data_IF_227411350231
#
_entry.id   IF_227411350231
#
_cell.length_a   1.000
_cell.length_b   1.000
_cell.length_c   1.000
_cell.angle_alpha   90.00
_cell.angle_beta   90.00
_cell.angle_gamma   90.00
#
_symmetry.space_group_name_H-M   'P 1'
#
loop_
_entity.id
_entity.type
_entity.pdbx_description
1 polymer ?
#
# COMPACT_ATOMS: atom_id res chain seq x y z
N UNK A 1 -42.32 -51.07 -17.72
CA UNK A 1 -41.46 -49.95 -17.94
C UNK A 1 -41.27 -48.77 -16.68
N UNK A 2 -39.87 -49.34 -16.21
CA UNK A 2 -39.55 -48.44 -15.33
C UNK A 2 -38.80 -47.40 -16.04
N UNK A 3 -39.14 -45.99 -15.71
CA UNK A 3 -38.09 -44.94 -15.98
C UNK A 3 -37.47 -44.48 -14.84
N UNK A 4 -36.38 -44.86 -15.32
CA UNK A 4 -35.65 -44.56 -14.17
C UNK A 4 -34.80 -42.62 -14.71
N UNK A 5 -35.16 -41.91 -13.63
CA UNK A 5 -34.88 -40.19 -13.80
C UNK A 5 -33.58 -40.03 -13.42
N UNK A 6 -32.52 -39.92 -13.78
CA UNK A 6 -30.81 -39.71 -13.37
C UNK A 6 -31.09 -38.13 -13.20
N UNK A 7 -30.65 -37.63 -11.99
CA UNK A 7 -30.80 -36.03 -11.62
C UNK A 7 -29.44 -36.01 -11.64
N UNK A 8 -29.08 -35.41 -12.57
CA UNK A 8 -27.73 -34.34 -12.75
C UNK A 8 -27.37 -33.64 -11.78
N UNK A 9 -26.41 -33.70 -10.86
CA UNK A 9 -25.80 -32.84 -10.29
C UNK A 9 -25.60 -31.59 -10.49
N UNK A 10 -25.34 -30.84 -11.10
CA UNK A 10 -24.48 -29.58 -11.46
C UNK A 10 -23.69 -29.00 -10.16
N UNK A 11 -22.61 -29.70 -9.94
CA UNK A 11 -21.41 -29.14 -8.83
C UNK A 11 -20.88 -27.51 -9.71
N UNK A 12 -21.90 -26.45 -9.51
CA UNK A 12 -21.06 -25.07 -9.58
C UNK A 12 -19.77 -24.98 -8.78
N UNK A 13 -18.77 -24.82 -9.02
CA UNK A 13 -17.42 -24.48 -8.42
C UNK A 13 -17.47 -23.25 -8.76
N UNK A 14 -17.88 -22.47 -7.61
CA UNK A 14 -17.44 -20.86 -7.49
C UNK A 14 -15.78 -20.56 -7.68
N UNK A 15 -15.42 -20.69 -8.61
CA UNK A 15 -14.07 -20.16 -8.43
C UNK A 15 -13.85 -18.86 -7.72
N UNK A 16 -13.51 -18.62 -6.68
CA UNK A 16 -13.14 -17.26 -5.45
C UNK A 16 -11.39 -17.02 -6.49
N UNK A 17 -11.81 -15.91 -7.44
CA UNK A 17 -10.25 -15.59 -7.39
C UNK A 17 -9.84 -14.63 -6.52
N UNK A 18 -9.85 -14.98 -5.52
CA UNK A 18 -8.53 -14.13 -4.10
C UNK A 18 -7.79 -13.06 -5.16
N UNK A 19 -7.81 -12.04 -5.37
CA UNK A 19 -6.33 -11.46 -5.68
C UNK A 19 -5.88 -11.40 -4.23
N UNK A 20 -4.77 -12.20 -4.52
CA UNK A 20 -3.78 -12.58 -3.82
C UNK A 20 -2.77 -11.13 -4.13
N UNK A 21 -3.03 -10.29 -2.59
CA UNK A 21 -2.00 -9.77 -2.75
C UNK A 21 -0.07 -10.09 -1.98
N UNK A 22 0.75 -9.82 -1.95
CA UNK A 22 1.94 -10.30 -1.77
C UNK A 22 1.99 -10.02 -0.15
N UNK A 23 2.40 -11.24 0.23
CA UNK A 23 2.54 -11.70 2.04
C UNK A 23 3.89 -11.02 2.32
N UNK A 24 4.68 -10.71 1.67
CA UNK A 24 5.98 -10.47 1.93
C UNK A 24 6.94 -9.61 0.98
N UNK A 25 7.55 -9.01 1.47
CA UNK A 25 8.65 -7.87 0.48
C UNK A 25 9.86 -8.47 0.50
N UNK A 26 10.62 -8.69 -0.11
CA UNK A 26 12.00 -8.51 0.02
C UNK A 26 12.95 -7.11 -0.32
N UNK A 27 13.68 -6.65 0.72
CA UNK A 27 14.42 -5.57 0.83
C UNK A 27 15.95 -5.53 0.70
N UNK A 28 16.51 -6.17 -0.46
CA UNK A 28 18.14 -6.71 -0.36
C UNK A 28 18.13 -7.96 0.54
N UNK A 29 18.57 -8.49 1.37
CA UNK A 29 19.08 -9.15 2.28
C UNK A 29 17.72 -9.77 3.13
N UNK A 30 17.03 -8.99 3.86
CA UNK A 30 15.79 -8.65 4.18
C UNK A 30 14.49 -8.97 3.86
N UNK A 31 13.75 -9.69 4.90
CA UNK A 31 12.26 -9.70 3.99
C UNK A 31 11.51 -9.64 5.38
N UNK A 32 10.38 -8.76 4.65
CA UNK A 32 9.46 -7.43 5.81
C UNK A 32 7.99 -8.63 5.31
N UNK A 33 6.83 -9.04 6.57
CA UNK A 33 5.62 -9.33 6.15
C UNK A 33 4.70 -8.74 6.30
N UNK A 34 3.40 -9.20 5.44
CA UNK A 34 2.18 -8.37 6.31
C UNK A 34 1.79 -8.75 8.19
N UNK A 35 1.69 -7.50 8.69
CA UNK A 35 1.61 -7.39 10.32
C UNK A 35 3.26 -7.21 10.64
N UNK A 36 4.29 -7.00 10.26
CA UNK A 36 4.83 -6.00 10.79
C UNK A 36 5.19 -4.49 11.22
N UNK A 37 5.77 -4.07 12.17
CA UNK A 37 5.44 -3.10 12.29
C UNK A 37 6.17 -1.68 11.17
N UNK A 38 5.66 -0.87 11.28
CA UNK A 38 6.85 0.19 10.44
C UNK A 38 8.01 0.79 11.06
N UNK A 39 8.44 0.59 12.38
CA UNK A 39 9.71 0.28 12.27
C UNK A 39 10.42 -0.76 12.18
N UNK A 40 10.15 -1.88 12.05
CA UNK A 40 10.73 -2.86 11.72
C UNK A 40 10.91 -3.31 10.35
N UNK A 41 10.09 -2.22 9.28
CA UNK A 41 10.08 -1.94 7.75
C UNK A 41 11.27 -1.17 7.87
N UNK A 42 10.74 -0.05 8.62
CA UNK A 42 12.18 0.95 8.55
C UNK A 42 13.69 0.44 9.05
N UNK A 43 13.77 -0.78 9.29
CA UNK A 43 15.27 -1.07 10.14
C UNK A 43 15.54 -2.02 9.18
N UNK A 44 14.55 -2.88 8.95
CA UNK A 44 15.07 -4.04 7.55
C UNK A 44 15.76 -2.95 6.32
N UNK A 45 14.70 -2.85 5.64
CA UNK A 45 14.54 -2.17 4.24
C UNK A 45 15.10 -0.90 4.15
N UNK A 46 15.22 0.37 5.19
CA UNK A 46 15.45 1.46 5.49
C UNK A 46 14.75 2.24 5.12
N UNK A 47 15.08 3.76 4.65
CA UNK A 47 13.65 4.84 4.38
C UNK A 47 13.55 4.60 2.95
N UNK A 48 11.97 4.75 2.95
CA UNK A 48 11.11 4.75 1.54
C UNK A 48 11.54 5.60 0.56
N UNK A 49 11.42 5.40 -0.62
CA UNK A 49 11.52 6.27 -1.89
C UNK A 49 10.63 7.92 -1.38
N UNK A 50 9.46 6.89 -1.43
CA UNK A 50 8.40 8.20 -0.93
C UNK A 50 7.45 7.56 0.50
N UNK A 51 6.99 8.72 0.77
CA UNK A 51 5.81 8.16 2.11
C UNK A 51 4.65 9.21 1.96
N UNK A 52 3.57 8.76 2.01
CA UNK A 52 2.40 9.37 1.90
C UNK A 52 1.89 8.99 3.08
N UNK A 53 1.31 9.76 4.59
CA UNK A 53 1.04 9.93 5.54
C UNK A 53 -0.39 10.76 5.51
N UNK A 54 -1.21 9.67 6.16
CA UNK A 54 -2.88 10.03 6.39
C UNK A 54 -2.63 11.04 7.15
N UNK A 55 -3.03 12.52 7.24
CA UNK A 55 -3.39 12.91 8.84
C UNK A 55 -4.17 13.45 8.69
N UNK A 56 -5.27 13.59 9.87
CA UNK A 56 -6.47 13.84 10.49
C UNK A 56 -6.64 15.11 10.99
N UNK A 57 -7.08 16.00 10.49
CA UNK A 57 -7.14 17.28 11.12
C UNK A 57 -8.61 17.34 12.09
N UNK A 58 -8.41 17.38 13.41
CA UNK A 58 -9.68 18.01 14.15
C UNK A 58 -10.57 19.45 13.41
N UNK A 59 -11.54 19.78 12.43
CA UNK A 59 -12.42 21.01 12.49
C UNK A 59 -12.73 20.86 13.35
N UNK A 60 -12.99 22.47 13.90
CA UNK A 60 -13.68 22.70 14.96
C UNK A 60 -15.25 23.69 14.29
N UNK A 61 -16.24 22.67 14.07
CA UNK A 61 -17.32 22.90 13.80
C UNK A 61 -17.72 23.89 14.69
N UNK A 62 -18.29 24.92 14.78
CA UNK A 62 -19.21 25.99 14.93
C UNK A 62 -20.89 25.75 15.84
N UNK A 63 -20.83 24.48 15.70
CA UNK A 63 -21.96 23.82 15.81
C UNK A 63 -22.38 22.38 16.81
N UNK A 64 -21.00 21.88 17.44
CA UNK A 64 -21.17 20.83 18.32
C UNK A 64 -21.04 19.21 17.77
N UNK A 65 -20.84 19.92 16.14
CA UNK A 65 -19.94 18.49 15.64
C UNK A 65 -19.13 18.22 15.13
N UNK A 66 -18.19 17.46 15.93
CA UNK A 66 -16.71 17.62 15.44
C UNK A 66 -16.86 16.44 13.80
N UNK A 67 -15.85 17.91 13.47
CA UNK A 67 -15.96 17.47 11.54
C UNK A 67 -14.51 16.86 11.27
N UNK A 68 -14.19 15.81 11.21
CA UNK A 68 -12.74 15.47 10.44
C UNK A 68 -12.62 15.76 9.54
N UNK A 69 -11.70 16.53 8.72
CA UNK A 69 -10.95 16.07 7.40
C UNK A 69 -9.60 15.21 7.51
N UNK A 70 -9.51 14.57 6.37
CA UNK A 70 -8.29 13.21 6.20
C UNK A 70 -7.29 14.41 4.88
N UNK A 71 -6.51 14.12 5.17
CA UNK A 71 -6.05 14.81 4.50
C UNK A 71 -4.31 13.87 3.86
N UNK A 72 -3.98 13.68 2.78
CA UNK A 72 -2.76 12.92 2.70
C UNK A 72 -1.28 14.04 2.19
N UNK A 73 -0.59 13.60 3.37
CA UNK A 73 0.45 14.44 2.96
C UNK A 73 1.81 14.01 1.97
N UNK A 74 2.59 14.21 1.39
CA UNK A 74 3.74 13.16 0.83
C UNK A 74 4.45 13.57 1.10
N UNK A 75 5.99 12.90 1.63
CA UNK A 75 6.65 13.01 2.17
C UNK A 75 8.06 12.67 1.29
N UNK A 76 8.63 13.34 1.20
CA UNK A 76 10.25 12.33 -0.05
C UNK A 76 11.12 11.91 0.66
N UNK A 77 11.74 11.00 0.51
CA UNK A 77 13.42 10.19 0.66
C UNK A 77 13.49 11.41 1.59
N UNK A 78 14.57 11.21 2.89
CA UNK A 78 15.54 11.92 3.51
C UNK A 78 14.41 13.55 4.56
N UNK A 79 13.50 13.60 4.11
CA UNK A 79 12.32 14.45 4.57
C UNK A 79 12.18 14.18 5.98
N UNK A 80 12.09 14.78 6.94
CA UNK A 80 11.34 14.42 8.43
C UNK A 80 9.78 14.91 8.48
N UNK A 81 9.08 14.54 8.89
CA UNK A 81 7.53 14.78 9.31
C UNK A 81 7.38 14.64 10.39
N UNK A 82 6.98 16.56 10.82
CA UNK A 82 6.73 16.82 12.43
C UNK A 82 5.15 16.47 12.48
N UNK A 83 4.48 16.18 11.78
CA UNK A 83 2.81 16.21 12.33
C UNK A 83 2.37 15.03 12.56
N UNK A 84 1.49 14.88 13.55
CA UNK A 84 0.65 13.90 14.06
C UNK A 84 -0.32 13.06 12.88
N UNK A 85 0.33 11.45 12.72
CA UNK A 85 -0.05 10.41 11.85
C UNK A 85 -1.31 9.86 12.61
N UNK A 86 -2.01 9.66 11.72
CA UNK A 86 -2.73 8.57 12.43
C UNK A 86 -2.49 7.15 12.47
N UNK A 87 -1.38 7.14 12.46
CA UNK A 87 -1.01 5.58 11.75
C UNK A 87 -0.97 5.00 10.49
N UNK A 88 -1.65 5.65 9.73
CA UNK A 88 -1.74 5.20 7.99
C UNK A 88 -0.91 5.28 7.19
N UNK A 89 0.20 4.82 6.64
CA UNK A 89 1.05 5.41 5.88
C UNK A 89 1.00 4.81 4.50
N UNK A 90 1.02 4.98 3.70
CA UNK A 90 1.60 4.48 1.99
C UNK A 90 3.05 4.60 2.14
N UNK A 91 4.03 3.39 2.06
CA UNK A 91 5.70 3.54 1.65
C UNK A 91 5.74 2.86 0.22
N UNK A 92 6.87 3.79 -0.63
CA UNK A 92 6.63 3.38 -2.15
C UNK A 92 8.52 3.05 -2.05
N UNK A 93 8.97 2.05 -2.69
CA UNK A 93 10.15 1.88 -2.64
C UNK A 93 10.55 1.31 -4.42
N UNK A 94 11.21 2.73 -4.68
CA UNK A 94 11.38 2.16 -6.40
C UNK A 94 13.03 1.65 -6.52
N UNK A 95 13.16 0.40 -6.80
CA UNK A 95 14.68 -0.10 -7.23
C UNK A 95 15.27 0.08 -8.75
N UNK A 96 14.46 0.95 -8.96
CA UNK A 96 14.84 1.62 -10.40
C UNK A 96 13.91 0.66 -11.45
N UNK A 97 14.62 1.10 -12.57
CA UNK A 97 14.30 0.49 -14.40
C UNK A 97 14.68 -0.91 -14.32
N UNK A 98 15.12 -1.59 -13.47
CA UNK A 98 14.93 -2.94 -13.52
C UNK A 98 14.56 -3.80 -12.89
N UNK A 99 13.56 -2.94 -12.05
CA UNK A 99 12.99 -3.94 -10.71
C UNK A 99 11.23 -3.23 -10.59
N UNK A 100 10.42 -3.42 -9.53
CA UNK A 100 9.02 -2.97 -9.43
C UNK A 100 9.26 -2.36 -8.47
N UNK A 101 8.09 -1.54 -8.64
CA UNK A 101 8.47 -0.51 -7.39
C UNK A 101 6.75 -1.40 -6.25
N UNK A 102 7.51 -1.48 -5.31
CA UNK A 102 6.47 -2.03 -4.13
C UNK A 102 5.66 -0.79 -3.53
N UNK A 103 4.92 -0.72 -2.97
CA UNK A 103 3.39 0.05 -2.42
C UNK A 103 3.52 -0.90 -0.71
N UNK A 104 3.92 -0.35 -0.12
CA UNK A 104 3.47 -0.56 1.25
C UNK A 104 2.66 -0.33 2.00
N UNK A 105 1.15 -0.10 2.38
CA UNK A 105 0.25 0.06 2.64
C UNK A 105 0.44 0.07 4.29
N UNK A 106 0.20 0.59 5.59
CA UNK A 106 0.17 0.23 6.94
C UNK A 106 -0.89 0.70 7.46
N UNK A 107 -1.45 0.36 8.46
CA UNK A 107 -2.60 0.68 9.03
C UNK A 107 -2.75 0.68 10.41
N UNK A 108 -2.85 1.85 11.33
CA UNK A 108 -2.01 1.87 12.50
C UNK A 108 -0.75 1.31 12.93
N UNK A 109 -0.24 1.76 12.33
CA UNK A 109 1.53 1.31 12.34
C UNK A 109 1.92 -0.16 11.88
N UNK A 110 1.22 -0.91 11.68
CA UNK A 110 1.01 -2.55 10.81
C UNK A 110 1.29 -2.34 9.75
N UNK A 111 2.00 -3.53 8.92
CA UNK A 111 1.90 -3.05 7.18
C UNK A 111 0.52 -4.18 7.31
N UNK A 112 0.17 -4.04 6.10
CA UNK A 112 -1.63 -4.25 6.09
C UNK A 112 -1.77 -5.11 5.06
N UNK A 113 -0.82 -4.32 3.86
CA UNK A 113 -0.74 -5.19 2.41
C UNK A 113 0.76 -4.72 1.75
N UNK A 114 1.14 -5.36 0.86
CA UNK A 114 2.11 -5.47 -0.22
C UNK A 114 1.62 -5.29 -1.59
N UNK A 115 1.99 -4.49 -2.40
CA UNK A 115 1.44 -4.50 -3.96
C UNK A 115 2.56 -4.12 -5.02
N UNK A 116 2.49 -4.79 -5.80
CA UNK A 116 3.57 -4.74 -7.25
C UNK A 116 2.98 -3.42 -8.08
N UNK A 117 3.37 -2.17 -7.99
CA UNK A 117 3.10 -1.49 -9.40
C UNK A 117 4.30 -1.55 -10.15
N UNK A 118 3.97 -0.78 -11.32
CA UNK A 118 4.90 -1.09 -12.72
C UNK A 118 6.58 -0.69 -12.36
N UNK A 119 7.50 -0.96 -13.64
CA UNK A 119 8.63 -0.67 -13.02
C UNK A 119 9.17 0.62 -12.56
N UNK A 120 10.16 0.40 -12.09
CA UNK A 120 10.57 2.08 -11.16
C UNK A 120 11.30 2.81 -12.53
N UNK A 121 11.60 3.63 -12.27
CA UNK A 121 12.47 4.94 -12.52
C UNK A 121 13.77 4.83 -13.13
N UNK A 122 14.71 4.95 -13.88
CA UNK A 122 15.83 5.14 -14.02
C UNK A 122 16.37 6.16 -13.40
N UNK A 123 17.40 6.24 -12.66
CA UNK A 123 18.06 7.03 -11.67
C UNK A 123 18.65 8.55 -12.65
N UNK A 124 17.89 9.72 -12.46
CA UNK A 124 17.56 10.79 -13.14
C UNK A 124 16.70 11.73 -14.28
N UNK A 125 15.54 10.45 -14.07
CA UNK A 125 14.74 10.73 -14.62
C UNK A 125 13.59 10.89 -13.64
N UNK A 126 12.45 12.21 -13.77
CA UNK A 126 11.63 12.11 -12.92
C UNK A 126 11.07 10.91 -12.29
N UNK A 127 10.84 11.40 -11.14
CA UNK A 127 10.44 9.76 -10.02
C UNK A 127 8.69 9.91 -10.81
N UNK A 128 8.55 8.39 -10.50
CA UNK A 128 6.93 7.84 -10.71
C UNK A 128 5.98 9.20 -10.35
N UNK A 129 5.89 10.03 -9.50
CA UNK A 129 4.84 10.97 -9.08
C UNK A 129 5.10 12.45 -9.81
N UNK A 130 6.39 12.90 -9.99
CA UNK A 130 6.94 13.55 -11.36
C UNK A 130 6.04 13.20 -12.61
N UNK A 131 6.32 11.83 -12.95
CA UNK A 131 5.55 11.54 -14.68
C UNK A 131 4.49 11.46 -14.36
N UNK A 132 3.59 11.47 -13.08
CA UNK A 132 2.08 11.31 -12.99
C UNK A 132 1.61 12.99 -12.81
N UNK A 133 2.35 13.67 -12.43
CA UNK A 133 2.06 15.07 -12.79
C UNK A 133 2.00 15.72 -13.94
N UNK A 134 3.48 15.50 -15.12
CA UNK A 134 2.86 15.35 -16.17
C UNK A 134 1.83 14.89 -17.56
N UNK A 135 1.20 13.88 -16.78
CA UNK A 135 0.49 13.05 -17.42
C UNK A 135 -1.03 13.59 -17.38
N UNK A 136 -0.59 14.77 -16.75
CA UNK A 136 -2.29 15.39 -16.86
C UNK A 136 -1.78 16.63 -17.65
#
# INVERSE_FOLDING_TARGET
MKATLTAAVFLAVAWCTSAQGESSFRCGHEVVNVGDSVYTVLQECGAPDLREIRVTEKLYARRGRDSYDSKIVRVPAGSKYEGVSSGDETWYYDPGPTGFVYVLEFAKSRLSSIKKEGYGSPKGIPSWEERRKLAR
#
